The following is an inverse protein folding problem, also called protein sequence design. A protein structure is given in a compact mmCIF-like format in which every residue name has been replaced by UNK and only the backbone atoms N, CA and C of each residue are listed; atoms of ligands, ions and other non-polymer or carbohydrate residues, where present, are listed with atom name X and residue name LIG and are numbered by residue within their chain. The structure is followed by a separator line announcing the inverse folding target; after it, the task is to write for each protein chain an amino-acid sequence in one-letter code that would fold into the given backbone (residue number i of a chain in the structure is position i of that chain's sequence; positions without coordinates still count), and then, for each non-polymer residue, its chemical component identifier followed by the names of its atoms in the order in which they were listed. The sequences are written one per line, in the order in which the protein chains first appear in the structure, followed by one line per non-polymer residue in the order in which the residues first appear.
data_IF_783813171887
#
_entry.id   IF_783813171887
#
_cell.length_a   1.000
_cell.length_b   1.000
_cell.length_c   1.000
_cell.angle_alpha   90.00
_cell.angle_beta   90.00
_cell.angle_gamma   90.00
#
_symmetry.space_group_name_H-M   'P 1'
#
loop_
_entity.id
_entity.type
_entity.pdbx_description
1 polymer ?
#
# COMPACT_ATOMS: atom_id res chain seq x y z
N UNK A 1 -0.71 6.04 -46.13
CA UNK A 1 -1.24 4.65 -45.19
C UNK A 1 -2.50 5.57 -44.19
N UNK A 2 -3.58 5.10 -44.23
CA UNK A 2 -4.81 5.89 -44.17
C UNK A 2 -5.07 5.68 -42.25
N UNK A 3 -4.82 6.45 -41.66
CA UNK A 3 -5.32 7.01 -39.92
C UNK A 3 -5.70 5.38 -39.01
N UNK A 4 -6.80 4.80 -39.70
CA UNK A 4 -7.81 4.24 -39.92
C UNK A 4 -7.13 2.54 -39.89
N UNK A 5 -5.69 2.66 -40.20
CA UNK A 5 -5.14 1.41 -40.15
C UNK A 5 -4.19 0.96 -38.75
N UNK A 6 -4.11 2.12 -37.91
CA UNK A 6 -3.28 1.83 -36.82
C UNK A 6 -4.00 1.58 -35.78
N UNK A 7 -5.85 1.87 -35.88
CA UNK A 7 -6.01 1.34 -34.87
C UNK A 7 -6.37 -0.38 -35.15
N UNK A 8 -6.78 -0.57 -36.55
CA UNK A 8 -7.10 -1.82 -36.71
C UNK A 8 -6.17 -2.94 -36.04
N UNK A 9 -4.64 -2.37 -36.39
CA UNK A 9 -3.03 -2.74 -36.23
C UNK A 9 -2.83 -3.09 -34.61
N UNK A 10 -3.53 -2.37 -33.81
CA UNK A 10 -3.72 -2.67 -32.59
C UNK A 10 -4.28 -3.55 -31.92
N UNK A 11 -5.72 -3.16 -32.44
CA UNK A 11 -6.64 -4.11 -32.27
C UNK A 11 -6.56 -5.70 -32.05
N UNK A 12 -5.79 -6.15 -33.11
CA UNK A 12 -5.22 -7.20 -33.54
C UNK A 12 -3.75 -7.81 -33.01
N UNK A 13 -3.31 -6.94 -32.30
CA UNK A 13 -1.90 -7.06 -31.75
C UNK A 13 -2.94 -7.34 -30.03
N UNK A 14 -3.60 -6.30 -29.52
CA UNK A 14 -4.01 -6.74 -28.34
C UNK A 14 -5.34 -8.26 -28.23
N UNK A 15 -5.57 -8.58 -29.09
CA UNK A 15 -6.32 -9.92 -29.47
C UNK A 15 -5.76 -11.08 -29.34
N UNK A 16 -4.35 -10.95 -29.72
CA UNK A 16 -3.60 -12.09 -30.31
C UNK A 16 -2.90 -12.25 -28.38
N UNK A 17 -2.48 -10.89 -27.75
CA UNK A 17 -2.20 -11.47 -26.51
C UNK A 17 -3.04 -11.59 -25.55
N UNK A 18 -4.11 -11.68 -26.12
CA UNK A 18 -5.39 -11.56 -24.76
C UNK A 18 -5.49 -12.92 -25.34
N UNK A 19 -5.57 -13.63 -26.24
CA UNK A 19 -6.12 -15.22 -26.57
C UNK A 19 -4.60 -16.09 -26.09
N UNK A 20 -3.51 -15.66 -26.00
CA UNK A 20 -2.19 -16.39 -25.56
C UNK A 20 -2.35 -16.40 -24.29
N UNK A 21 -2.32 -15.02 -23.36
CA UNK A 21 -2.55 -15.07 -22.19
C UNK A 21 -3.59 -16.04 -21.48
N UNK A 22 -4.86 -16.39 -22.23
CA UNK A 22 -5.89 -17.56 -21.69
C UNK A 22 -4.87 -18.42 -21.70
N UNK A 23 -4.44 -19.09 -21.92
CA UNK A 23 -3.04 -20.53 -21.60
C UNK A 23 -2.59 -20.74 -20.45
N UNK A 24 -1.98 -19.00 -19.70
CA UNK A 24 -1.90 -19.58 -18.17
C UNK A 24 -2.36 -20.18 -17.46
N UNK A 25 -3.38 -20.52 -17.42
CA UNK A 25 -4.52 -22.03 -16.75
C UNK A 25 -3.66 -22.73 -16.56
N UNK A 26 -3.32 -23.33 -17.79
CA UNK A 26 -2.01 -24.33 -17.23
C UNK A 26 -1.00 -24.54 -16.63
N UNK A 27 -0.20 -23.27 -15.83
CA UNK A 27 0.51 -23.26 -15.21
C UNK A 27 0.33 -23.41 -13.81
N UNK A 28 -1.22 -23.13 -13.51
CA UNK A 28 -1.57 -23.62 -12.73
C UNK A 28 -2.01 -25.02 -11.90
N UNK A 29 -0.51 -25.48 -11.35
CA UNK A 29 -0.96 -27.36 -11.34
C UNK A 29 0.27 -27.53 -10.17
N UNK A 30 0.51 -28.57 -9.70
CA UNK A 30 0.83 -28.93 -8.34
C UNK A 30 2.14 -28.36 -8.23
N UNK A 31 2.85 -27.54 -9.74
CA UNK A 31 4.14 -26.91 -9.29
C UNK A 31 4.24 -25.92 -8.78
N UNK A 32 2.93 -24.89 -9.02
CA UNK A 32 2.50 -23.63 -9.26
C UNK A 32 2.44 -23.67 -7.59
N UNK A 33 1.42 -24.63 -6.89
CA UNK A 33 1.11 -24.85 -5.24
C UNK A 33 2.33 -24.51 -4.49
N UNK A 34 3.40 -26.24 -5.22
CA UNK A 34 5.11 -26.06 -4.51
C UNK A 34 5.49 -24.67 -4.27
N UNK A 35 5.31 -23.96 -5.49
CA UNK A 35 5.99 -22.61 -5.63
C UNK A 35 5.93 -21.63 -4.54
N UNK A 36 4.31 -22.06 -4.66
CA UNK A 36 3.41 -20.60 -3.19
C UNK A 36 4.16 -21.26 -1.65
N UNK A 37 4.38 -22.85 -2.00
CA UNK A 37 4.50 -23.35 -0.94
C UNK A 37 5.97 -23.16 -0.12
N UNK A 38 6.70 -23.12 -0.93
CA UNK A 38 8.34 -22.75 -0.71
C UNK A 38 8.32 -21.39 -0.66
N UNK A 39 7.76 -20.53 -1.20
CA UNK A 39 7.55 -18.46 -0.86
C UNK A 39 7.08 -18.39 0.52
N UNK A 40 6.37 -19.00 0.86
CA UNK A 40 5.21 -19.00 2.47
C UNK A 40 6.62 -19.18 3.22
N UNK A 41 6.99 -20.20 2.87
CA UNK A 41 8.15 -20.85 3.98
C UNK A 41 9.55 -20.34 4.17
N UNK A 42 9.92 -19.23 3.07
CA UNK A 42 10.86 -18.99 2.62
C UNK A 42 11.18 -18.22 4.73
N UNK A 43 12.43 -18.27 5.01
CA UNK A 43 13.12 -17.60 5.96
C UNK A 43 13.89 -16.76 5.65
N UNK A 44 14.15 -16.45 4.38
CA UNK A 44 15.39 -15.34 3.71
C UNK A 44 14.65 -14.28 3.00
N UNK A 45 14.77 -14.06 1.79
CA UNK A 45 14.58 -13.25 0.78
C UNK A 45 14.27 -14.13 -0.40
N UNK A 46 13.30 -13.02 -1.30
CA UNK A 46 13.05 -14.36 -2.06
C UNK A 46 13.73 -13.12 -3.54
N UNK A 47 14.78 -13.77 -4.26
CA UNK A 47 15.46 -13.15 -5.03
C UNK A 47 15.20 -13.47 -6.50
N UNK A 48 14.87 -12.44 -7.35
CA UNK A 48 14.11 -13.05 -8.30
C UNK A 48 15.45 -12.08 -9.46
N UNK A 49 15.57 -12.63 -10.46
CA UNK A 49 16.83 -12.54 -11.47
C UNK A 49 16.41 -13.63 -13.11
N UNK A 50 16.60 -12.09 -14.13
CA UNK A 50 16.35 -12.99 -15.50
C UNK A 50 17.28 -11.43 -16.45
N UNK A 51 17.25 -11.92 -17.63
CA UNK A 51 17.80 -11.08 -18.59
C UNK A 51 17.32 -10.30 -19.74
N UNK A 52 17.40 -9.17 -20.25
CA UNK A 52 16.78 -8.49 -21.05
C UNK A 52 15.04 -7.98 -20.13
N UNK A 53 14.53 -8.17 -21.52
CA UNK A 53 12.74 -8.12 -21.06
C UNK A 53 12.53 -9.16 -20.44
N UNK A 54 12.91 -10.10 -19.80
CA UNK A 54 12.81 -11.17 -18.60
C UNK A 54 12.95 -10.65 -17.28
N UNK A 55 14.62 -9.88 -17.22
CA UNK A 55 14.62 -9.32 -16.11
C UNK A 55 14.19 -7.92 -15.97
N UNK A 56 13.53 -7.00 -16.83
CA UNK A 56 12.74 -5.76 -16.64
C UNK A 56 11.18 -6.60 -15.70
N UNK A 57 10.62 -7.67 -16.26
CA UNK A 57 9.39 -8.53 -15.66
C UNK A 57 9.88 -8.53 -14.29
N UNK A 58 10.99 -9.33 -13.94
CA UNK A 58 11.59 -9.81 -12.66
C UNK A 58 12.14 -8.88 -11.90
N UNK A 59 12.43 -7.32 -12.29
CA UNK A 59 12.34 -6.50 -11.34
C UNK A 59 11.19 -6.43 -10.95
N UNK A 60 10.22 -6.08 -12.05
CA UNK A 60 8.65 -5.29 -11.72
C UNK A 60 8.22 -6.47 -10.42
N UNK A 61 8.19 -7.39 -10.89
CA UNK A 61 7.63 -8.88 -9.90
C UNK A 61 8.46 -8.53 -8.72
N UNK A 62 9.19 -8.40 -8.31
CA UNK A 62 10.26 -8.58 -7.01
C UNK A 62 9.84 -7.14 -6.19
N UNK A 63 9.54 -5.62 -7.30
CA UNK A 63 8.88 -4.54 -6.44
C UNK A 63 7.77 -4.86 -5.90
N UNK A 64 6.47 -5.91 -6.94
CA UNK A 64 5.11 -6.35 -6.45
C UNK A 64 5.39 -7.23 -5.09
N UNK A 65 6.48 -7.98 -5.01
CA UNK A 65 6.68 -8.85 -3.66
C UNK A 65 6.77 -7.75 -2.70
N UNK A 66 8.23 -7.28 -2.49
CA UNK A 66 7.90 -6.30 -1.60
C UNK A 66 7.02 -5.45 -0.74
N UNK A 67 5.96 -4.72 -1.91
CA UNK A 67 5.44 -4.03 -1.83
C UNK A 67 3.81 -4.67 -0.96
N UNK A 68 3.92 -6.01 -1.04
CA UNK A 68 2.98 -6.94 -0.23
C UNK A 68 3.87 -7.50 0.95
N UNK A 69 4.92 -6.91 1.73
CA UNK A 69 6.02 -7.52 2.43
C UNK A 69 6.37 -8.81 2.42
N UNK A 70 6.99 -9.17 1.32
CA UNK A 70 7.57 -10.14 0.81
C UNK A 70 9.00 -9.54 0.52
N UNK A 71 9.65 -9.73 1.75
CA UNK A 71 11.40 -9.39 1.42
C UNK A 71 11.90 -9.61 -0.17
N UNK A 72 12.32 -8.97 -0.45
CA UNK A 72 12.70 -9.24 -1.98
C UNK A 72 13.52 -8.38 -3.01
N UNK A 73 14.29 -9.00 -3.96
CA UNK A 73 14.88 -7.36 -4.74
C UNK A 73 15.21 -8.63 -5.84
N UNK A 74 15.57 -7.56 -7.34
CA UNK A 74 16.08 -8.28 -8.31
C UNK A 74 17.94 -7.98 -8.57
N UNK A 75 18.25 -9.32 -8.77
CA UNK A 75 19.56 -9.23 -8.81
C UNK A 75 20.03 -9.84 -10.76
N UNK A 76 20.40 -8.91 -11.12
CA UNK A 76 20.50 -9.31 -12.30
C UNK A 76 22.25 -9.98 -12.51
N UNK A 77 21.43 -10.85 -13.70
CA UNK A 77 22.63 -12.09 -13.43
C UNK A 77 23.98 -11.86 -14.26
N UNK A 78 24.31 -10.67 -15.08
CA UNK A 78 25.53 -10.15 -15.20
C UNK A 78 26.27 -9.61 -14.53
N UNK A 79 25.62 -8.52 -13.35
CA UNK A 79 26.41 -7.76 -12.37
C UNK A 79 26.73 -8.62 -11.34
N UNK A 80 26.16 -9.81 -11.15
CA UNK A 80 26.16 -10.87 -10.12
C UNK A 80 27.33 -11.66 -10.37
N UNK A 81 27.74 -11.42 -11.59
CA UNK A 81 29.35 -12.24 -11.95
C UNK A 81 30.52 -11.17 -11.10
N UNK A 82 30.47 -10.14 -10.91
CA UNK A 82 31.09 -8.75 -10.09
C UNK A 82 31.07 -8.59 -8.54
N UNK A 83 30.22 -9.61 -7.95
CA UNK A 83 30.40 -9.91 -6.51
C UNK A 83 29.17 -10.07 -6.08
N UNK A 84 27.55 -9.26 -6.82
CA UNK A 84 26.73 -9.12 -6.30
C UNK A 84 25.94 -10.90 -5.65
N UNK A 85 26.55 -11.83 -6.15
CA UNK A 85 26.43 -13.35 -5.65
C UNK A 85 26.15 -13.25 -4.26
N UNK A 86 26.87 -12.05 -3.36
CA UNK A 86 27.28 -12.52 -2.13
C UNK A 86 26.31 -11.78 -1.31
N UNK A 87 25.36 -11.52 -1.91
CA UNK A 87 23.37 -11.17 -1.31
C UNK A 87 22.74 -11.98 -1.22
N UNK A 88 22.94 -13.34 -1.89
CA UNK A 88 22.26 -14.52 -1.88
C UNK A 88 22.74 -15.62 -0.76
N UNK A 89 22.17 -15.96 0.24
CA UNK A 89 21.81 -16.57 1.47
C UNK A 89 21.41 -18.04 1.02
N UNK A 90 21.67 -19.04 1.80
CA UNK A 90 21.22 -20.53 1.67
C UNK A 90 19.49 -20.62 1.95
N UNK A 91 19.35 -19.35 2.79
CA UNK A 91 18.05 -19.63 3.58
C UNK A 91 17.04 -18.79 2.31
N UNK A 92 17.57 -18.43 1.40
CA UNK A 92 17.10 -17.31 0.36
C UNK A 92 16.33 -18.26 -0.80
N UNK A 93 15.67 -17.87 -1.31
CA UNK A 93 14.64 -18.72 -2.72
C UNK A 93 15.05 -17.13 -4.05
N UNK A 94 15.71 -18.46 -5.05
CA UNK A 94 16.15 -18.00 -6.30
C UNK A 94 15.03 -18.12 -7.01
N UNK A 95 14.05 -17.15 -7.83
CA UNK A 95 12.95 -17.46 -9.04
C UNK A 95 13.69 -16.40 -9.86
N UNK A 96 13.99 -17.30 -11.59
CA UNK A 96 14.78 -17.09 -12.03
C UNK A 96 13.67 -17.51 -13.61
N UNK A 97 13.74 -16.20 -14.32
CA UNK A 97 13.22 -16.07 -15.59
C UNK A 97 13.74 -16.41 -17.06
N UNK A 98 13.27 -16.93 -17.64
CA UNK A 98 13.94 -16.70 -18.93
C UNK A 98 13.11 -17.38 -19.58
N UNK A 99 12.40 -16.58 -21.07
CA UNK A 99 10.97 -17.54 -21.69
C UNK A 99 11.77 -18.91 -22.59
N UNK A 100 12.99 -18.92 -23.24
CA UNK A 100 13.86 -20.01 -23.61
C UNK A 100 14.33 -21.06 -22.89
N UNK A 101 14.51 -20.14 -21.26
CA UNK A 101 15.10 -21.45 -20.74
C UNK A 101 16.81 -21.42 -20.85
N UNK A 102 17.00 -20.94 -21.88
CA UNK A 102 18.75 -21.50 -22.24
C UNK A 102 19.59 -20.16 -22.41
N UNK A 103 19.04 -18.86 -21.61
CA UNK A 103 20.31 -17.83 -21.40
C UNK A 103 21.15 -18.29 -20.62
N UNK A 104 22.53 -17.99 -21.88
CA UNK A 104 24.12 -18.37 -21.06
C UNK A 104 24.28 -17.61 -19.89
N UNK A 105 24.22 -16.17 -19.92
CA UNK A 105 23.98 -15.80 -18.41
C UNK A 105 23.69 -16.30 -17.26
N UNK A 106 22.55 -16.87 -17.33
CA UNK A 106 22.49 -17.39 -15.86
C UNK A 106 22.91 -19.04 -15.85
N UNK A 107 24.04 -19.45 -16.20
CA UNK A 107 24.52 -20.35 -15.99
C UNK A 107 25.61 -20.32 -14.72
N UNK A 108 25.90 -19.66 -14.62
CA UNK A 108 26.78 -18.77 -13.20
C UNK A 108 25.92 -18.72 -12.05
N UNK A 109 24.96 -18.24 -12.55
CA UNK A 109 23.95 -17.98 -11.15
C UNK A 109 23.50 -19.32 -10.85
N UNK A 110 22.90 -20.13 -11.44
CA UNK A 110 22.66 -21.73 -11.69
C UNK A 110 23.51 -22.73 -10.50
N UNK A 111 24.41 -22.57 -11.10
CA UNK A 111 26.15 -22.93 -11.04
C UNK A 111 25.93 -22.62 -9.16
N UNK A 112 26.03 -21.00 -8.39
CA UNK A 112 26.37 -20.90 -8.00
C UNK A 112 24.82 -21.33 -6.70
N UNK A 113 23.78 -20.82 -7.46
CA UNK A 113 22.51 -22.01 -6.22
C UNK A 113 22.77 -23.11 -6.57
N UNK A 114 23.23 -23.93 -7.34
CA UNK A 114 23.46 -25.37 -6.94
C UNK A 114 24.49 -25.72 -5.89
N UNK A 115 25.55 -25.15 -5.74
CA UNK A 115 26.78 -25.63 -5.08
C UNK A 115 26.87 -25.10 -3.47
N UNK A 116 25.95 -24.00 -3.32
CA UNK A 116 25.42 -23.65 -1.94
C UNK A 116 23.84 -24.17 -1.60
N UNK A 117 23.64 -24.68 -2.49
CA UNK A 117 22.02 -25.26 -2.05
C UNK A 117 21.06 -24.41 -1.75
N UNK A 118 20.89 -23.15 -2.61
CA UNK A 118 20.18 -22.64 -2.68
C UNK A 118 19.06 -22.86 -3.15
N UNK A 119 17.35 -22.72 -3.07
CA UNK A 119 16.34 -23.21 -3.86
C UNK A 119 16.00 -22.55 -4.85
N UNK A 120 16.02 -22.89 -6.45
CA UNK A 120 15.58 -22.35 -7.78
C UNK A 120 14.50 -22.65 -7.86
N UNK A 121 13.61 -21.92 -8.26
CA UNK A 121 12.70 -21.59 -9.38
C UNK A 121 12.46 -20.63 -10.34
N UNK A 122 12.52 -22.02 -11.33
CA UNK A 122 13.08 -21.59 -12.65
C UNK A 122 11.62 -21.49 -13.49
N UNK A 123 11.59 -20.71 -14.19
CA UNK A 123 10.16 -20.20 -15.12
C UNK A 123 10.47 -20.17 -16.84
N UNK A 124 10.27 -21.24 -17.32
CA UNK A 124 10.41 -21.14 -19.11
C UNK A 124 9.34 -21.72 -19.67
N UNK A 125 9.15 -21.51 -20.64
CA UNK A 125 8.40 -22.28 -21.96
C UNK A 125 9.08 -23.57 -22.48
N UNK A 126 10.74 -23.64 -21.68
CA UNK A 126 10.99 -25.22 -22.97
C UNK A 126 11.10 -26.27 -21.35
N UNK A 127 10.46 -27.17 -21.43
CA UNK A 127 10.40 -28.03 -20.16
C UNK A 127 12.01 -28.59 -19.70
N UNK A 128 12.88 -28.87 -21.35
CA UNK A 128 14.20 -29.16 -21.23
C UNK A 128 15.31 -28.20 -21.29
N UNK A 129 15.19 -26.87 -20.99
CA UNK A 129 16.08 -26.13 -21.09
C UNK A 129 16.86 -26.36 -19.89
N UNK A 130 18.49 -25.77 -19.78
CA UNK A 130 18.84 -25.50 -19.09
C UNK A 130 18.11 -25.12 -17.34
N UNK A 131 17.89 -23.70 -17.22
CA UNK A 131 17.00 -23.67 -16.34
C UNK A 131 16.39 -24.12 -15.68
N UNK A 132 15.61 -25.04 -16.49
CA UNK A 132 14.49 -26.02 -15.96
C UNK A 132 14.84 -27.58 -15.54
N UNK A 133 15.72 -27.90 -16.30
CA UNK A 133 17.11 -29.03 -15.09
C UNK A 133 17.83 -28.94 -14.09
N UNK A 134 18.16 -27.43 -14.10
CA UNK A 134 18.49 -26.60 -12.93
C UNK A 134 17.99 -26.61 -12.05
N UNK A 135 16.68 -26.37 -11.68
CA UNK A 135 15.42 -25.56 -10.82
C UNK A 135 14.73 -26.66 -9.99
N UNK A 136 14.48 -26.25 -8.52
CA UNK A 136 14.09 -27.99 -7.75
C UNK A 136 12.80 -27.32 -8.29
N UNK A 137 12.00 -26.40 -8.71
CA UNK A 137 10.55 -26.21 -8.74
C UNK A 137 10.39 -25.57 -10.47
N UNK A 138 9.84 -26.28 -11.41
CA UNK A 138 9.65 -26.02 -12.87
C UNK A 138 8.07 -25.29 -12.82
N UNK A 139 8.64 -24.08 -13.35
CA UNK A 139 7.05 -23.58 -14.01
C UNK A 139 6.91 -23.74 -15.61
N UNK A 140 6.63 -24.31 -15.90
CA UNK A 140 6.58 -24.61 -17.70
C UNK A 140 5.38 -23.49 -17.71
N UNK A 141 5.86 -21.93 -18.59
CA UNK A 141 5.09 -21.39 -19.26
C UNK A 141 4.74 -22.26 -20.38
N UNK A 142 3.06 -21.79 -21.15
CA UNK A 142 3.05 -22.35 -22.67
C UNK A 142 3.75 -21.51 -23.46
N UNK A 143 3.95 -22.32 -24.83
CA UNK A 143 4.59 -21.74 -25.73
C UNK A 143 3.17 -20.81 -26.61
N UNK A 144 3.59 -19.38 -26.43
CA UNK A 144 2.41 -18.73 -27.22
C UNK A 144 3.34 -17.40 -28.29
N UNK A 145 2.10 -17.33 -29.22
CA UNK A 145 2.44 -16.44 -30.54
C UNK A 145 2.77 -14.79 -29.91
N UNK A 146 4.00 -14.77 -30.46
CA UNK A 146 4.19 -12.88 -30.08
C UNK A 146 3.38 -11.99 -31.09
N UNK A 147 2.93 -10.74 -30.51
CA UNK A 147 1.70 -10.05 -31.87
C UNK A 147 2.35 -9.39 -32.73
N UNK A 148 3.64 -9.02 -32.56
CA UNK A 148 4.34 -8.36 -33.76
C UNK A 148 4.53 -9.19 -35.04
N UNK A 149 4.55 -8.68 -35.89
CA UNK A 149 4.57 -9.03 -37.60
C UNK A 149 5.49 -10.23 -37.67
N UNK A 150 7.24 -10.17 -37.22
CA UNK A 150 8.01 -10.82 -36.94
C UNK A 150 7.64 -11.57 -36.13
N UNK A 151 7.19 -11.90 -35.46
CA UNK A 151 7.15 -13.05 -34.31
C UNK A 151 8.19 -13.08 -33.54
N UNK A 152 9.03 -11.92 -33.43
CA UNK A 152 10.50 -12.16 -32.88
C UNK A 152 10.45 -11.03 -31.44
N UNK A 153 9.49 -9.91 -31.66
CA UNK A 153 9.40 -8.62 -30.02
C UNK A 153 8.54 -9.66 -28.79
N UNK A 154 9.02 -9.65 -28.10
CA UNK A 154 8.36 -10.37 -26.75
C UNK A 154 7.58 -9.22 -26.61
N UNK A 155 6.27 -9.82 -26.77
CA UNK A 155 5.02 -9.25 -26.00
C UNK A 155 4.08 -10.34 -25.80
N UNK A 156 3.68 -11.16 -25.91
CA UNK A 156 2.74 -12.11 -25.40
C UNK A 156 3.36 -13.08 -24.35
N UNK A 157 5.04 -13.28 -24.50
CA UNK A 157 5.41 -14.16 -23.90
C UNK A 157 6.17 -13.02 -22.49
N UNK A 158 6.29 -11.93 -22.55
CA UNK A 158 6.70 -10.63 -21.38
C UNK A 158 4.95 -11.02 -20.56
N UNK A 159 4.04 -10.60 -21.33
CA UNK A 159 3.08 -10.58 -21.13
C UNK A 159 2.64 -11.51 -19.69
N UNK A 160 2.58 -12.82 -20.97
CA UNK A 160 2.23 -14.32 -19.45
C UNK A 160 3.17 -14.46 -18.28
N UNK A 161 4.47 -14.00 -18.57
CA UNK A 161 5.39 -14.05 -17.24
C UNK A 161 5.07 -12.73 -16.60
N UNK A 162 4.68 -11.82 -16.64
CA UNK A 162 4.40 -10.81 -15.82
C UNK A 162 2.98 -11.36 -15.15
N UNK A 163 1.84 -11.74 -15.82
CA UNK A 163 0.69 -12.33 -15.04
C UNK A 163 0.81 -13.52 -14.43
N UNK A 164 1.59 -14.38 -14.61
CA UNK A 164 2.47 -15.79 -13.65
C UNK A 164 2.93 -15.20 -12.19
N UNK A 165 4.19 -14.22 -12.56
CA UNK A 165 4.94 -13.19 -10.93
C UNK A 165 3.49 -12.41 -10.10
N UNK A 166 2.77 -12.37 -11.16
CA UNK A 166 1.63 -11.23 -10.08
C UNK A 166 0.59 -12.26 -9.56
N UNK A 167 -0.04 -13.62 -10.06
CA UNK A 167 -0.49 -14.80 -9.56
C UNK A 167 0.33 -15.35 -8.24
N UNK A 168 1.58 -15.66 -8.70
CA UNK A 168 2.27 -15.77 -7.52
C UNK A 168 2.24 -14.55 -6.17
N UNK A 169 2.18 -14.26 -6.73
CA UNK A 169 2.37 -12.40 -5.23
C UNK A 169 1.12 -12.34 -4.72
N UNK A 170 -0.26 -12.13 -5.44
CA UNK A 170 -1.43 -12.24 -4.91
C UNK A 170 -1.86 -13.57 -4.34
N UNK A 171 -1.37 -15.07 -4.61
CA UNK A 171 -1.78 -15.98 -3.67
C UNK A 171 -0.71 -16.54 -2.69
N UNK A 172 0.64 -15.53 -2.60
CA UNK A 172 0.83 -15.75 -1.53
C UNK A 172 0.59 -14.55 -0.53
N UNK A 173 0.35 -13.46 -0.89
CA UNK A 173 -0.62 -12.43 -0.27
C UNK A 173 -2.12 -12.84 0.38
N UNK A 174 -2.86 -13.42 -0.10
CA UNK A 174 -3.89 -13.80 0.11
C UNK A 174 -3.65 -14.89 1.25
N UNK A 175 -2.39 -16.09 0.88
CA UNK A 175 -2.34 -17.25 2.20
C UNK A 175 -1.76 -16.50 3.05
N UNK A 176 -0.93 -15.30 3.27
CA UNK A 176 -0.10 -14.28 4.53
C UNK A 176 -1.74 -13.41 5.38
N UNK A 177 -2.47 -13.44 5.34
CA UNK A 177 -3.92 -12.36 5.47
C UNK A 177 -3.17 -10.86 4.99
N UNK A 178 -2.70 -11.02 4.16
CA UNK A 178 -2.30 -9.11 3.85
C UNK A 178 -3.13 -8.27 3.86
N UNK A 179 -3.38 -7.37 4.93
CA UNK A 179 -4.77 -6.60 5.10
C UNK A 179 -3.87 -5.41 4.41
N UNK A 180 -4.86 -4.31 4.34
CA UNK A 180 -4.77 -2.85 4.22
C UNK A 180 -4.14 -2.00 5.39
N UNK A 181 -4.21 -2.50 6.24
CA UNK A 181 -3.32 -2.05 7.27
C UNK A 181 -1.59 -2.31 6.94
N UNK A 182 -1.33 -3.32 6.58
CA UNK A 182 -0.52 -3.71 6.53
C UNK A 182 0.23 -3.46 4.86
N UNK A 183 -0.25 -3.17 4.15
CA UNK A 183 -0.07 -2.36 2.84
C UNK A 183 0.86 -0.87 3.24
N UNK A 184 -0.62 0.01 4.18
CA UNK A 184 0.08 1.12 4.28
C UNK A 184 1.30 1.28 5.22
N UNK A 185 1.75 -0.14 5.97
CA UNK A 185 3.50 0.41 5.78
C UNK A 185 4.68 0.53 5.18
N UNK A 186 3.78 -0.27 4.21
CA UNK A 186 5.35 -0.33 2.93
C UNK A 186 4.47 1.13 2.18
N UNK A 187 3.97 1.38 2.28
CA UNK A 187 3.46 2.87 1.13
C UNK A 187 2.83 3.56 2.36
N UNK A 188 4.15 4.42 2.92
CA UNK A 188 4.05 5.58 3.96
C UNK A 188 3.63 6.94 2.89
N UNK A 189 4.28 7.26 2.11
CA UNK A 189 4.20 8.71 1.24
C UNK A 189 3.43 8.50 0.09
N UNK A 190 2.40 7.19 -0.26
CA UNK A 190 1.45 7.27 -1.47
C UNK A 190 0.53 7.60 -1.61
N UNK A 191 -0.16 8.58 -2.53
CA UNK A 191 -1.91 8.11 -2.34
C UNK A 191 -2.61 7.42 -1.63
N UNK A 192 -2.29 6.11 -2.10
CA UNK A 192 -2.76 4.73 -1.81
C UNK A 192 -2.55 5.08 0.02
N UNK A 193 -1.05 4.90 0.06
CA UNK A 193 -1.14 5.10 1.90
C UNK A 193 -2.21 6.17 2.41
N UNK A 194 -2.10 6.75 1.82
CA UNK A 194 -2.94 8.36 2.59
C UNK A 194 -4.14 7.54 2.55
N UNK A 195 -4.68 7.44 1.27
CA UNK A 195 -6.45 6.78 1.72
C UNK A 195 -6.71 6.17 2.47
N UNK A 196 -5.60 5.40 3.15
CA UNK A 196 -5.92 4.68 4.13
C UNK A 196 -5.94 4.67 5.66
N UNK A 197 -5.56 6.44 5.84
CA UNK A 197 -4.99 6.90 6.61
C UNK A 197 -6.60 6.79 7.60
N UNK A 198 -7.00 6.64 8.71
CA UNK A 198 -7.96 6.61 9.77
C UNK A 198 -7.76 7.96 10.75
N UNK A 199 -8.98 8.27 11.45
CA UNK A 199 -8.92 9.38 12.07
C UNK A 199 -7.90 9.14 13.33
N UNK A 200 -7.63 8.30 14.00
CA UNK A 200 -7.02 8.14 15.06
C UNK A 200 -4.95 7.89 14.73
N UNK A 201 -4.92 8.06 13.48
CA UNK A 201 -3.44 7.94 12.59
C UNK A 201 -3.19 9.60 12.49
N UNK A 202 -4.00 10.67 12.44
CA UNK A 202 -4.22 12.18 12.70
C UNK A 202 -4.55 12.71 13.46
N UNK A 203 -4.98 12.26 14.29
CA UNK A 203 -6.00 13.13 15.51
C UNK A 203 -4.80 13.74 16.45
N UNK A 204 -5.03 14.96 16.76
CA UNK A 204 -4.00 15.44 18.49
C UNK A 204 -4.38 14.58 19.59
N UNK A 205 -3.88 13.82 20.31
CA UNK A 205 -4.05 13.86 21.73
C UNK A 205 -3.18 14.19 22.70
N UNK A 206 -3.75 13.42 23.86
CA UNK A 206 -2.98 13.96 24.89
C UNK A 206 -3.43 15.54 25.40
N UNK A 207 -1.89 15.91 25.95
CA UNK A 207 -1.79 17.08 26.60
C UNK A 207 -1.70 17.96 25.33
N UNK A 208 -1.56 17.79 23.63
CA UNK A 208 -1.56 18.50 22.46
C UNK A 208 -3.13 18.93 22.52
N UNK A 209 -3.97 18.33 23.24
CA UNK A 209 -5.37 18.87 22.96
C UNK A 209 -5.63 20.00 23.59
N UNK A 210 -6.91 21.29 22.73
CA UNK A 210 -7.06 22.63 23.84
C UNK A 210 -8.45 22.01 24.11
N UNK A 211 -8.41 21.76 25.66
CA UNK A 211 -9.39 20.85 26.61
C UNK A 211 -9.77 21.63 27.70
N UNK A 212 -9.98 22.44 27.93
CA UNK A 212 -10.86 23.03 29.40
C UNK A 212 -12.00 22.43 30.52
N UNK A 213 -11.78 22.45 31.81
CA UNK A 213 -13.10 22.49 32.51
C UNK A 213 -14.21 23.03 32.08
N UNK A 214 -15.69 22.51 32.09
CA UNK A 214 -16.93 23.56 32.16
C UNK A 214 -17.30 24.49 33.39
N UNK A 215 -16.42 24.58 34.52
CA UNK A 215 -16.42 25.92 35.06
C UNK A 215 -15.34 27.07 34.71
N UNK A 216 -14.33 26.59 33.80
CA UNK A 216 -13.62 27.46 33.05
C UNK A 216 -14.59 29.17 32.68
N UNK A 217 -13.68 29.90 32.51
CA UNK A 217 -15.06 31.39 31.73
C UNK A 217 -13.56 31.55 30.45
N UNK A 218 -13.93 32.71 29.77
CA UNK A 218 -13.64 33.10 28.83
C UNK A 218 -12.12 33.46 28.61
N UNK A 219 -11.73 34.04 29.72
CA UNK A 219 -9.98 34.30 29.76
C UNK A 219 -9.56 33.05 30.06
N UNK A 220 -9.80 32.13 30.25
CA UNK A 220 -8.94 30.45 30.21
C UNK A 220 -9.17 30.16 29.09
N UNK A 221 -10.34 29.92 28.42
CA UNK A 221 -10.77 29.51 27.05
C UNK A 221 -9.43 30.29 26.21
N UNK A 222 -9.79 31.33 25.85
CA UNK A 222 -8.75 31.93 24.97
C UNK A 222 -7.27 32.13 25.03
N UNK A 223 -6.79 31.51 27.06
CA UNK A 223 -5.67 31.47 26.80
C UNK A 223 -4.97 29.94 26.32
N UNK A 224 -6.30 29.18 26.34
CA UNK A 224 -5.76 27.52 26.17
C UNK A 224 -6.14 27.44 24.83
N UNK A 225 -7.17 28.59 24.00
CA UNK A 225 -6.78 28.25 22.44
C UNK A 225 -5.44 28.87 21.87
N UNK A 226 -5.15 30.11 22.48
CA UNK A 226 -3.79 30.68 22.11
C UNK A 226 -2.62 29.96 22.34
N UNK A 227 -2.34 28.96 23.35
CA UNK A 227 -1.57 27.74 23.55
C UNK A 227 -1.37 26.74 22.75
N UNK A 228 -2.49 26.30 22.20
CA UNK A 228 -2.53 25.08 21.51
C UNK A 228 -2.51 25.15 20.13
N UNK A 229 -3.04 26.57 19.94
CA UNK A 229 -2.89 27.40 18.35
C UNK A 229 -3.97 26.36 17.44
N UNK A 230 -4.88 25.98 17.85
CA UNK A 230 -5.97 24.76 17.00
C UNK A 230 -7.53 25.78 16.18
N UNK A 231 -7.26 27.07 17.04
CA UNK A 231 -8.67 27.48 16.93
C UNK A 231 -9.64 27.19 17.24
N UNK A 232 -9.61 26.29 18.52
CA UNK A 232 -10.98 25.58 18.96
C UNK A 232 -10.81 25.25 20.78
N UNK A 233 -11.73 25.14 21.34
CA UNK A 233 -11.35 25.01 23.23
C UNK A 233 -12.52 24.07 23.07
N UNK A 234 -11.98 22.62 23.70
CA UNK A 234 -13.43 21.25 24.05
C UNK A 234 -13.18 21.74 25.19
N UNK A 235 -14.91 22.07 25.57
CA UNK A 235 -15.30 21.89 27.12
C UNK A 235 -15.48 20.30 27.65
N UNK A 236 -14.89 20.00 28.84
CA UNK A 236 -15.55 19.01 29.59
C UNK A 236 -16.44 19.29 30.67
N UNK A 237 -16.96 18.54 31.03
CA UNK A 237 -17.40 18.04 32.63
C UNK A 237 -17.58 16.85 32.90
N UNK A 238 -16.80 16.36 33.86
CA UNK A 238 -16.24 15.13 34.48
C UNK A 238 -16.48 14.09 33.02
N UNK A 239 -14.75 14.55 32.60
CA UNK A 239 -14.07 13.88 31.27
C UNK A 239 -15.32 13.37 30.29
N UNK A 240 -16.73 14.10 30.26
CA UNK A 240 -17.66 14.07 29.01
C UNK A 240 -17.34 15.67 28.46
N UNK A 241 -17.67 15.17 26.61
CA UNK A 241 -17.91 16.54 25.93
C UNK A 241 -18.92 17.05 26.13
N UNK A 242 -18.92 18.17 26.41
CA UNK A 242 -19.97 18.92 26.89
C UNK A 242 -20.21 20.49 26.02
N UNK A 243 -19.62 20.79 25.44
CA UNK A 243 -19.43 21.66 24.65
C UNK A 243 -17.62 22.19 23.62
N UNK A 244 -17.94 22.86 22.49
CA UNK A 244 -17.03 23.23 21.59
C UNK A 244 -17.20 24.74 21.79
N UNK A 245 -16.04 26.00 21.75
CA UNK A 245 -15.73 27.11 21.41
C UNK A 245 -14.84 27.10 20.09
N UNK A 246 -15.14 28.16 19.36
CA UNK A 246 -14.71 28.13 18.54
C UNK A 246 -14.41 29.79 18.69
N UNK A 247 -12.28 29.89 17.60
CA UNK A 247 -11.89 31.70 17.72
C UNK A 247 -13.04 32.13 16.79
N UNK A 248 -14.00 31.79 15.95
CA UNK A 248 -15.04 32.53 15.50
C UNK A 248 -15.97 33.21 16.77
N UNK A 249 -16.58 31.91 17.70
CA UNK A 249 -17.40 32.59 18.43
C UNK A 249 -16.63 33.43 19.29
N UNK A 250 -15.93 32.90 20.42
CA UNK A 250 -14.76 33.85 21.01
C UNK A 250 -14.75 35.79 20.26
N UNK A 251 -14.93 35.39 19.26
CA UNK A 251 -14.73 36.77 18.50
C UNK A 251 -15.58 37.61 18.21
N UNK A 252 -17.13 36.70 18.28
CA UNK A 252 -18.60 37.01 17.72
C UNK A 252 -18.76 38.15 18.78
N UNK A 253 -18.45 37.45 20.46
CA UNK A 253 -19.11 37.81 21.66
C UNK A 253 -17.84 38.68 22.04
N UNK A 254 -16.85 39.01 21.88
CA UNK A 254 -15.95 40.33 22.58
C UNK A 254 -16.37 41.62 22.93
N UNK A 255 -17.78 41.92 22.13
CA UNK A 255 -18.49 42.96 22.26
C UNK A 255 -19.37 42.95 23.11
N UNK A 256 -19.82 41.76 23.70
CA UNK A 256 -21.21 41.73 24.38
C UNK A 256 -20.71 40.88 25.23
N UNK A 257 -19.76 39.71 26.19
CA UNK A 257 -19.13 39.66 27.41
C UNK A 257 -18.30 39.99 28.18
N UNK A 258 -17.99 39.87 29.38
CA UNK A 258 -17.28 40.19 30.07
C UNK A 258 -16.15 39.22 30.55
N UNK A 259 -15.11 39.07 30.22
CA UNK A 259 -13.95 38.14 30.29
C UNK A 259 -14.35 37.13 31.31
N UNK A 260 -15.16 37.18 32.16
CA UNK A 260 -15.37 36.30 33.21
C UNK A 260 -16.66 35.53 33.08
N UNK A 261 -17.25 35.77 31.60
CA UNK A 261 -18.66 34.97 31.64
C UNK A 261 -18.28 34.03 31.60
N UNK A 262 -19.37 32.95 32.09
CA UNK A 262 -19.06 31.49 31.71
C UNK A 262 -19.59 31.07 30.11
N UNK A 263 -19.11 29.96 30.07
CA UNK A 263 -18.33 29.51 28.19
C UNK A 263 -20.19 28.71 27.74
N UNK A 264 -21.02 28.22 28.88
CA UNK A 264 -21.92 28.05 28.59
C UNK A 264 -23.57 28.47 27.51
N UNK A 265 -22.77 30.33 28.01
CA UNK A 265 -23.99 31.02 26.71
C UNK A 265 -23.79 31.02 25.65
N UNK A 266 -22.23 30.66 25.13
CA UNK A 266 -22.12 30.62 23.69
C UNK A 266 -21.30 29.50 23.26
N UNK A 267 -21.34 28.49 23.66
CA UNK A 267 -20.86 27.21 23.44
C UNK A 267 -21.23 26.20 22.56
N UNK A 268 -21.14 25.59 21.60
CA UNK A 268 -21.85 24.68 20.74
C UNK A 268 -21.98 23.34 21.66
N UNK A 269 -23.11 23.36 21.84
CA UNK A 269 -23.57 22.03 22.99
C UNK A 269 -23.43 21.01 22.10
N UNK A 270 -23.38 20.87 21.27
CA UNK A 270 -23.47 19.39 20.34
C UNK A 270 -22.60 19.62 19.29
N UNK A 271 -21.40 19.46 19.77
CA UNK A 271 -20.09 19.36 18.58
C UNK A 271 -20.31 18.12 17.67
N UNK A 272 -19.22 18.29 16.00
CA UNK A 272 -19.45 17.21 15.43
C UNK A 272 -18.79 16.57 15.88
N UNK A 273 -18.62 15.05 16.23
CA UNK A 273 -18.37 14.04 16.70
C UNK A 273 -18.01 13.08 15.49
N UNK A 274 -16.79 12.21 15.42
CA UNK A 274 -16.33 11.07 14.43
C UNK A 274 -15.38 10.16 15.68
N UNK A 275 -15.60 8.74 14.78
CA UNK A 275 -15.25 7.95 15.29
C UNK A 275 -14.00 7.38 15.17
N UNK A 276 -12.76 6.81 15.81
CA UNK A 276 -11.73 6.73 16.17
C UNK A 276 -10.79 6.50 14.72
N UNK A 277 -11.50 5.25 14.09
CA UNK A 277 -11.82 4.04 12.68
C UNK A 277 -12.67 4.48 11.44
N UNK A 278 -13.07 6.07 11.50
CA UNK A 278 -13.39 6.52 10.35
C UNK A 278 -12.16 7.28 9.57
N UNK A 279 -12.52 6.53 7.86
CA UNK A 279 -11.58 7.21 6.89
C UNK A 279 -11.16 8.74 7.34
N UNK A 280 -10.18 9.16 7.04
CA UNK A 280 -9.36 10.27 7.11
C UNK A 280 -9.81 11.34 5.94
N UNK A 281 -10.75 10.80 4.94
CA UNK A 281 -11.22 11.44 3.61
C UNK A 281 -12.40 11.68 3.30
N UNK A 282 -13.37 10.62 4.81
CA UNK A 282 -14.05 11.01 5.43
C UNK A 282 -14.67 12.53 5.93
N UNK A 283 -13.67 11.74 6.67
CA UNK A 283 -13.60 12.97 7.84
C UNK A 283 -13.40 14.44 7.21
N UNK A 284 -12.72 14.51 6.27
CA UNK A 284 -12.59 15.97 5.48
C UNK A 284 -13.60 15.93 4.67
N UNK A 285 -13.97 14.99 3.97
CA UNK A 285 -15.67 15.53 3.33
C UNK A 285 -16.85 15.85 4.71
N UNK A 286 -16.63 15.76 5.89
CA UNK A 286 -17.71 16.25 6.41
C UNK A 286 -17.16 17.35 7.38
N UNK A 287 -15.88 17.80 6.82
CA UNK A 287 -15.60 19.33 7.19
C UNK A 287 -16.46 20.13 6.40
N UNK A 288 -15.83 20.00 4.95
CA UNK A 288 -16.19 20.19 3.85
C UNK A 288 -17.61 20.64 3.65
N UNK A 289 -18.46 19.44 3.84
CA UNK A 289 -19.71 19.63 3.86
C UNK A 289 -20.66 20.66 5.16
N UNK A 290 -20.08 20.15 6.09
CA UNK A 290 -20.67 20.86 7.74
C UNK A 290 -20.25 22.63 7.73
N UNK A 291 -18.91 23.10 6.72
CA UNK A 291 -17.91 23.83 6.48
C UNK A 291 -17.30 24.61 8.16
N UNK A 292 -16.98 23.49 9.10
CA UNK A 292 -16.29 23.33 10.17
C UNK A 292 -14.21 22.88 9.93
N UNK A 293 -13.62 23.95 10.52
CA UNK A 293 -12.08 23.44 10.69
C UNK A 293 -11.74 22.24 11.24
N UNK A 294 -12.77 21.31 12.43
CA UNK A 294 -12.28 20.85 12.93
C UNK A 294 -13.16 19.63 13.54
N UNK A 295 -12.89 18.48 14.16
CA UNK A 295 -14.02 17.28 14.34
C UNK A 295 -13.52 16.66 15.56
N UNK A 296 -14.49 16.06 16.91
CA UNK A 296 -13.92 15.96 17.99
C UNK A 296 -13.66 14.08 17.56
N UNK A 297 -12.89 13.20 18.28
CA UNK A 297 -12.64 11.85 18.01
C UNK A 297 -13.06 11.43 19.24
N UNK A 298 -14.16 10.19 19.05
CA UNK A 298 -14.24 9.32 20.39
C UNK A 298 -13.61 7.91 19.44
N UNK A 299 -14.10 7.36 20.59
CA UNK A 299 -13.58 5.27 20.49
C UNK A 299 -15.11 4.97 20.10
N UNK A 300 -14.58 3.22 19.28
CA UNK A 300 -15.53 2.89 18.98
C UNK A 300 -17.19 2.80 20.04
N UNK A 301 -16.53 2.50 20.85
CA UNK A 301 -17.17 1.71 22.65
C UNK A 301 -17.95 3.40 22.79
N UNK A 302 -18.00 4.32 23.04
CA UNK A 302 -18.18 5.81 22.93
C UNK A 302 -19.28 6.72 21.66
N UNK A 303 -19.02 5.80 20.72
CA UNK A 303 -19.67 6.46 19.47
C UNK A 303 -20.85 7.18 19.84
N UNK A 304 -21.42 5.69 19.98
CA UNK A 304 -22.66 5.75 20.16
C UNK A 304 -23.64 6.18 21.45
N UNK A 305 -22.72 6.56 22.31
CA UNK A 305 -23.07 6.76 23.64
C UNK A 305 -23.50 8.49 23.89
N UNK A 306 -24.81 8.38 24.85
CA UNK A 306 -25.21 10.10 24.81
C UNK A 306 -23.81 10.90 25.45
N UNK A 307 -23.35 9.88 26.49
CA UNK A 307 -22.22 10.90 27.21
C UNK A 307 -20.75 10.27 26.39
N UNK A 308 -20.26 11.42 25.59
CA UNK A 308 -19.06 11.16 24.90
C UNK A 308 -17.80 11.40 25.54
N UNK A 309 -16.82 10.53 25.59
CA UNK A 309 -15.48 11.00 26.11
C UNK A 309 -14.10 10.98 24.64
N UNK A 310 -13.70 12.43 25.20
CA UNK A 310 -13.05 12.49 23.96
C UNK A 310 -12.00 11.78 23.95
N UNK A 311 -11.06 11.60 22.93
CA UNK A 311 -9.78 10.73 22.90
C UNK A 311 -8.64 11.67 21.71
N UNK A 312 -9.42 12.54 20.90
CA UNK A 312 -8.37 13.17 19.78
C UNK A 312 -9.69 14.36 18.91
N UNK A 313 -8.18 15.51 18.55
CA UNK A 313 -9.19 16.15 17.49
C UNK A 313 -8.44 15.68 16.28
N UNK A 314 -9.09 16.06 15.13
CA UNK A 314 -8.60 16.16 14.01
C UNK A 314 -8.97 17.73 13.36
N UNK A 315 -7.67 18.35 12.79
CA UNK A 315 -7.93 19.48 12.07
C UNK A 315 -7.65 19.81 11.14
N UNK A 316 -8.42 20.42 10.08
CA UNK A 316 -8.05 20.50 8.61
C UNK A 316 -6.78 20.09 7.80
N UNK A 317 -5.88 21.22 8.79
CA UNK A 317 -4.71 21.57 8.25
C UNK A 317 -3.57 20.04 8.68
N UNK A 318 -3.73 19.34 9.43
CA UNK A 318 -3.32 17.87 9.39
C UNK A 318 -4.31 17.13 8.54
N UNK A 319 -4.77 17.17 8.09
CA UNK A 319 -5.68 16.11 7.10
C UNK A 319 -4.96 16.42 5.52
N UNK A 320 -5.23 17.94 5.39
CA UNK A 320 -3.93 18.36 4.19
C UNK A 320 -2.38 18.22 4.02
N UNK A 321 -1.88 18.46 5.56
CA UNK A 321 -0.64 18.12 5.62
C UNK A 321 -0.06 16.82 5.31
N UNK A 322 -0.98 15.95 5.57
CA UNK A 322 -0.91 14.02 5.22
C UNK A 322 -1.05 13.41 3.65
N UNK A 323 -1.59 14.82 3.02
CA UNK A 323 -2.28 14.69 1.54
C UNK A 323 -3.39 14.05 1.53
N UNK A 324 -4.54 13.95 2.43
CA UNK A 324 -5.41 14.15 2.46
C UNK A 324 -6.30 14.87 1.85
N UNK A 325 -7.27 14.67 0.13
CA UNK A 325 -7.74 15.68 -0.19
C UNK A 325 -8.94 15.50 -0.83
#
# INVERSE_FOLDING_TARGET
MRKNNYIALAKKASSIQINELKKIKKVFNHSFVKAVDLILNCKGKVIFAGVGKSGLIAKKISATFSSVGIPSFFCDPAQALHGDMGQIEKKDILIIFSYSGNTSELNNMLKYANRFRIKVIGVASKPDSVLLKASDIKLVLPKVKESDVTGMVPTSSTSITLLLGDCLATTVMHQRKFSKEKFKVFHPGGNIGNSLLLSKDIMVTGNKMPVINYNKNFKEALKEMNRKKLGIVVILKNKFITGLVTDGDLRRELKSYSQNDNLHKFMTKTPFVVNENMPASKALAIMNEKKITSLLVVSDKNYKKKNKILKGIIHIHFLLQNGIK
#
